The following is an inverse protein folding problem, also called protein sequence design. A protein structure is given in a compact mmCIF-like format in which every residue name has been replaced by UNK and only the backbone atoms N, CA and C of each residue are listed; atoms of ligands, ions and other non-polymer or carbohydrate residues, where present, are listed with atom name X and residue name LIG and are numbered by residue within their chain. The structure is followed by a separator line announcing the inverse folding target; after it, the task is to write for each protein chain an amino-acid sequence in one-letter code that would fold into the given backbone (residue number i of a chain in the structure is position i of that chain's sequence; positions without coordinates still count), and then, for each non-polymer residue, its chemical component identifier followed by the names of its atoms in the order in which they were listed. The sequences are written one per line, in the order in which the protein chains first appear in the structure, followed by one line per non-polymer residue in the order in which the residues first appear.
data_IF_788419604587
#
_entry.id   IF_788419604587
#
_cell.length_a   1.000
_cell.length_b   1.000
_cell.length_c   1.000
_cell.angle_alpha   90.00
_cell.angle_beta   90.00
_cell.angle_gamma   90.00
#
_symmetry.space_group_name_H-M   'P 1'
#
loop_
_entity.id
_entity.type
_entity.pdbx_description
1 polymer ?
#
# COMPACT_ATOMS: atom_id res chain seq x y z
N UNK A 1 0.49 4.32 -43.23
CA UNK A 1 0.46 5.79 -42.36
C UNK A 1 0.37 5.44 -40.88
N UNK A 2 1.35 5.64 -40.18
CA UNK A 2 1.55 5.88 -38.79
C UNK A 2 2.29 5.22 -37.56
N UNK A 3 3.39 4.73 -38.68
CA UNK A 3 4.65 4.35 -37.32
C UNK A 3 5.58 5.91 -37.14
N UNK A 4 5.70 6.56 -37.98
CA UNK A 4 6.87 7.69 -37.99
C UNK A 4 6.62 8.56 -36.85
N UNK A 5 5.24 8.92 -36.50
CA UNK A 5 4.39 9.97 -35.56
C UNK A 5 4.62 9.65 -34.00
N UNK A 6 4.82 8.57 -33.73
CA UNK A 6 4.69 8.07 -32.57
C UNK A 6 5.75 7.79 -31.54
N UNK A 7 6.74 7.77 -32.21
CA UNK A 7 8.41 7.46 -31.69
C UNK A 7 9.08 9.21 -31.36
N UNK A 8 8.82 10.57 -31.95
CA UNK A 8 9.33 11.61 -31.42
C UNK A 8 8.39 11.99 -30.33
N UNK A 9 6.94 11.63 -30.55
CA UNK A 9 6.25 11.91 -29.34
C UNK A 9 6.46 11.57 -28.09
N UNK A 10 7.26 10.15 -27.86
CA UNK A 10 7.26 9.46 -26.69
C UNK A 10 8.50 9.99 -26.30
N UNK A 11 9.52 9.92 -26.96
CA UNK A 11 10.61 10.72 -26.68
C UNK A 11 11.14 12.66 -26.38
N UNK A 12 10.05 12.82 -26.95
CA UNK A 12 9.78 14.72 -26.37
C UNK A 12 8.33 14.23 -24.79
N UNK A 13 7.94 13.28 -24.86
CA UNK A 13 7.10 12.89 -23.31
C UNK A 13 8.51 12.71 -22.28
N UNK A 14 9.23 11.67 -22.74
CA UNK A 14 10.31 11.27 -21.96
C UNK A 14 11.45 12.13 -21.54
N UNK A 15 11.74 13.25 -22.21
CA UNK A 15 12.38 14.38 -22.00
C UNK A 15 11.68 15.00 -20.85
N UNK A 16 10.45 15.39 -21.35
CA UNK A 16 9.59 16.56 -20.16
C UNK A 16 9.33 16.14 -18.96
N UNK A 17 9.12 14.42 -18.76
CA UNK A 17 9.11 13.27 -17.74
C UNK A 17 10.53 13.71 -16.95
N UNK A 18 11.88 13.72 -17.54
CA UNK A 18 12.66 13.43 -16.69
C UNK A 18 13.03 14.74 -16.26
N UNK A 19 12.69 16.08 -17.37
CA UNK A 19 12.82 17.46 -16.59
C UNK A 19 12.17 18.06 -15.30
N UNK A 20 10.53 17.38 -15.16
CA UNK A 20 9.94 17.40 -13.85
C UNK A 20 10.28 16.62 -12.99
N UNK A 21 11.11 15.50 -13.54
CA UNK A 21 11.45 14.36 -11.69
C UNK A 21 13.06 15.39 -11.25
N UNK A 22 13.56 16.18 -12.48
CA UNK A 22 14.87 17.20 -11.90
C UNK A 22 14.65 17.96 -10.82
N UNK A 23 13.10 18.48 -11.29
CA UNK A 23 12.81 19.53 -10.34
C UNK A 23 12.40 18.92 -8.53
N UNK A 24 12.18 17.89 -8.34
CA UNK A 24 11.95 17.35 -7.25
C UNK A 24 12.79 17.68 -5.70
N UNK A 25 11.83 18.20 -5.02
CA UNK A 25 12.66 19.02 -3.93
C UNK A 25 13.53 17.95 -3.53
N UNK A 26 14.58 18.11 -2.59
CA UNK A 26 15.07 16.98 -1.66
C UNK A 26 13.85 16.22 -1.04
N UNK A 27 13.78 16.60 -0.30
CA UNK A 27 12.47 16.34 0.52
C UNK A 27 11.71 15.09 -0.34
N UNK A 28 11.08 15.35 -1.51
CA UNK A 28 10.39 14.73 -2.38
C UNK A 28 11.04 13.47 -2.75
N UNK A 29 12.70 13.32 -2.97
CA UNK A 29 13.36 12.11 -3.44
C UNK A 29 13.58 11.17 -2.21
N UNK A 30 14.43 12.11 -1.06
CA UNK A 30 14.03 11.06 -0.02
C UNK A 30 12.62 10.81 0.57
N UNK A 31 11.59 10.79 0.42
CA UNK A 31 10.40 10.08 0.34
C UNK A 31 10.34 9.08 -0.60
N UNK A 32 10.44 8.93 -1.52
CA UNK A 32 9.96 8.43 -2.62
C UNK A 32 11.27 7.02 -2.41
N UNK A 33 12.25 7.32 -2.25
CA UNK A 33 13.41 6.32 -1.81
C UNK A 33 12.75 5.33 -0.18
N UNK A 34 12.47 6.68 0.75
CA UNK A 34 11.37 5.44 1.35
C UNK A 34 10.19 5.01 0.79
N UNK A 35 9.29 5.54 0.21
CA UNK A 35 8.45 4.83 -0.18
C UNK A 35 8.48 3.24 -1.43
N UNK A 36 9.93 3.43 -1.33
CA UNK A 36 9.97 2.05 -2.59
C UNK A 36 10.50 0.77 -1.12
N UNK A 37 11.57 1.29 -0.17
CA UNK A 37 11.69 0.56 0.82
C UNK A 37 10.69 0.51 1.92
N UNK A 38 9.80 0.74 1.95
CA UNK A 38 8.76 0.49 2.85
C UNK A 38 7.42 -0.27 1.98
N UNK A 39 6.97 0.05 0.73
CA UNK A 39 6.05 -0.66 -0.25
C UNK A 39 7.06 -1.96 -0.54
N UNK A 40 8.31 -2.18 -0.40
CA UNK A 40 8.85 -3.52 -0.63
C UNK A 40 8.47 -4.57 0.68
N UNK A 41 9.20 -3.68 1.98
CA UNK A 41 8.51 -4.61 3.30
C UNK A 41 6.93 -5.03 3.49
N UNK A 42 6.38 -3.36 2.74
CA UNK A 42 4.82 -4.14 2.91
C UNK A 42 4.60 -5.41 2.07
N UNK A 43 5.05 -5.38 0.95
CA UNK A 43 4.88 -6.78 -0.17
C UNK A 43 4.92 -7.65 0.92
N UNK A 44 5.63 -8.31 0.83
CA UNK A 44 6.59 -9.03 1.96
C UNK A 44 6.19 -9.43 2.70
N UNK A 45 5.40 -8.19 3.94
CA UNK A 45 4.82 -8.91 5.26
C UNK A 45 3.28 -8.84 4.90
N UNK A 46 2.18 -8.18 3.47
CA UNK A 46 1.25 -8.71 4.14
C UNK A 46 0.71 -10.10 3.22
N UNK A 47 2.22 -10.72 2.22
CA UNK A 47 1.97 -11.86 1.51
C UNK A 47 2.19 -13.09 3.05
N UNK A 48 3.52 -12.78 3.83
CA UNK A 48 3.59 -14.20 4.95
C UNK A 48 2.73 -13.81 5.90
N UNK A 49 2.02 -13.06 6.51
CA UNK A 49 1.89 -11.84 7.94
C UNK A 49 0.12 -14.20 7.84
N UNK A 50 -0.31 -13.61 7.24
CA UNK A 50 -1.40 -14.68 7.17
C UNK A 50 -0.89 -15.77 7.54
N UNK A 51 0.26 -16.28 6.65
CA UNK A 51 0.76 -17.85 6.58
C UNK A 51 1.66 -18.13 8.18
N UNK A 52 2.00 -16.77 8.70
CA UNK A 52 2.72 -16.83 10.12
C UNK A 52 1.74 -17.19 11.04
N UNK A 53 0.73 -16.34 11.05
CA UNK A 53 -0.32 -16.45 12.56
C UNK A 53 -0.96 -18.13 12.16
N UNK A 54 -1.23 -18.85 10.43
CA UNK A 54 -1.86 -19.40 10.65
C UNK A 54 -0.92 -21.03 11.05
N UNK A 55 0.75 -20.82 11.02
CA UNK A 55 1.62 -21.94 11.07
C UNK A 55 1.93 -21.97 12.37
N UNK A 56 1.31 -20.85 13.56
CA UNK A 56 1.68 -20.93 14.75
C UNK A 56 -0.07 -21.56 15.66
N UNK A 57 -0.91 -22.60 14.86
CA UNK A 57 -2.51 -23.07 15.25
C UNK A 57 -3.27 -21.89 15.54
N UNK A 58 -3.08 -20.94 14.94
CA UNK A 58 -4.29 -19.99 14.83
C UNK A 58 -5.23 -20.28 13.58
N UNK A 59 -6.73 -19.72 13.77
CA UNK A 59 -7.37 -20.18 12.50
C UNK A 59 -7.53 -19.07 11.67
N UNK A 60 -8.14 -19.22 11.16
CA UNK A 60 -8.86 -17.99 9.87
C UNK A 60 -9.67 -17.10 10.28
N UNK A 61 -10.56 -17.64 11.52
CA UNK A 61 -11.46 -16.18 11.99
C UNK A 61 -11.27 -15.72 13.42
N UNK A 62 -9.71 -16.05 13.67
CA UNK A 62 -8.68 -14.69 14.25
C UNK A 62 -7.73 -14.24 13.57
N UNK A 63 -7.69 -14.52 12.00
CA UNK A 63 -6.99 -13.85 11.07
C UNK A 63 -7.82 -12.53 10.63
N UNK A 64 -9.32 -13.09 10.16
CA UNK A 64 -9.97 -11.99 9.87
C UNK A 64 -10.15 -10.69 11.10
N UNK A 65 -10.72 -11.44 12.39
CA UNK A 65 -10.46 -10.44 13.56
C UNK A 65 -9.73 -9.48 13.53
N UNK A 66 -8.23 -10.00 12.88
CA UNK A 66 -6.86 -8.78 13.48
C UNK A 66 -6.74 -7.76 12.05
N UNK A 67 -7.06 -8.69 10.80
CA UNK A 67 -7.20 -7.50 9.80
C UNK A 67 -8.36 -6.47 10.12
N UNK A 68 -9.72 -6.89 10.29
CA UNK A 68 -10.81 -6.15 10.95
C UNK A 68 -10.35 -4.73 11.74
N UNK A 69 -9.39 -5.19 13.15
CA UNK A 69 -9.14 -4.96 14.17
C UNK A 69 -8.05 -3.54 13.44
N UNK A 70 -6.85 -3.93 12.04
CA UNK A 70 -6.22 -2.94 11.81
C UNK A 70 -7.36 -2.24 10.67
N UNK A 71 -7.92 -2.45 10.33
CA UNK A 71 -9.02 -1.51 9.50
C UNK A 71 -9.90 -0.36 10.43
N UNK A 72 -10.30 -0.89 11.25
CA UNK A 72 -11.04 0.01 12.12
C UNK A 72 -10.65 0.67 12.91
N UNK A 73 -9.20 0.69 13.16
CA UNK A 73 -8.60 1.59 14.09
C UNK A 73 -8.10 2.71 12.90
N UNK A 74 -7.44 2.29 11.85
CA UNK A 74 -6.74 3.14 10.74
C UNK A 74 -8.63 3.77 10.50
N UNK A 75 -9.72 3.71 10.26
CA UNK A 75 -10.49 4.29 9.73
C UNK A 75 -10.85 5.36 11.23
N UNK A 76 -10.80 4.91 12.53
CA UNK A 76 -11.03 5.90 13.54
C UNK A 76 -10.33 6.57 13.86
N UNK A 77 -8.90 6.32 14.09
CA UNK A 77 -7.95 6.97 14.35
C UNK A 77 -7.78 8.38 12.67
N UNK A 78 -8.23 8.41 11.78
CA UNK A 78 -7.50 9.06 10.82
C UNK A 78 -7.99 10.12 10.97
N UNK A 79 -9.17 10.87 11.38
CA UNK A 79 -9.00 12.50 11.87
C UNK A 79 -8.54 12.51 12.80
N UNK A 80 -8.15 11.91 14.23
CA UNK A 80 -7.71 12.23 15.56
C UNK A 80 -5.87 12.43 14.70
N UNK A 81 -5.56 11.14 14.01
CA UNK A 81 -4.27 11.44 13.32
C UNK A 81 -3.96 12.55 12.08
N UNK A 82 -4.98 12.93 11.81
CA UNK A 82 -4.83 13.95 10.65
C UNK A 82 -4.95 15.61 11.22
N UNK A 83 -5.32 15.85 12.69
CA UNK A 83 -5.07 16.77 13.58
C UNK A 83 -3.65 16.62 14.51
N UNK A 84 -3.18 15.42 14.01
CA UNK A 84 -2.27 15.27 15.64
C UNK A 84 -0.48 15.54 13.91
N UNK A 85 -1.14 14.88 12.68
CA UNK A 85 -0.06 15.37 11.79
C UNK A 85 0.00 16.64 11.79
N UNK A 86 -0.86 17.38 11.60
CA UNK A 86 -0.68 18.88 11.86
C UNK A 86 -0.41 19.30 12.64
N UNK A 87 -0.46 19.03 13.73
CA UNK A 87 0.03 19.81 14.91
C UNK A 87 1.64 20.08 15.88
N UNK A 88 2.12 18.59 15.15
CA UNK A 88 3.61 17.97 15.62
C UNK A 88 4.20 18.53 14.09
N UNK A 89 3.72 17.92 12.93
CA UNK A 89 4.50 18.37 11.35
C UNK A 89 4.35 17.16 10.90
N UNK A 90 4.72 17.12 9.24
CA UNK A 90 4.97 15.95 8.95
C UNK A 90 5.91 14.49 8.69
N UNK A 91 7.38 15.40 9.24
CA UNK A 91 8.32 14.69 9.23
C UNK A 91 8.09 13.76 10.43
N UNK A 92 8.06 14.17 11.99
CA UNK A 92 7.69 13.54 12.87
C UNK A 92 6.77 12.55 12.84
N UNK A 93 5.46 12.79 12.13
CA UNK A 93 4.53 12.16 12.17
C UNK A 93 4.77 10.73 10.87
N UNK A 94 5.47 11.05 10.03
CA UNK A 94 6.13 9.79 9.18
C UNK A 94 7.03 9.17 9.84
N UNK A 95 7.94 9.59 10.66
CA UNK A 95 8.91 9.12 11.62
C UNK A 95 8.37 8.04 12.87
N UNK A 96 6.94 9.06 13.59
CA UNK A 96 6.58 7.75 14.67
C UNK A 96 5.67 6.61 13.69
N UNK A 97 4.53 7.14 12.62
CA UNK A 97 4.21 5.89 11.41
C UNK A 97 5.26 4.83 11.18
N UNK A 98 6.36 5.22 10.89
CA UNK A 98 7.37 3.76 10.43
C UNK A 98 7.68 3.89 11.64
N UNK A 99 8.34 4.05 12.76
CA UNK A 99 8.71 3.24 14.28
C UNK A 99 7.67 2.41 14.14
N UNK A 100 6.54 2.72 14.22
CA UNK A 100 5.45 2.24 14.87
C UNK A 100 4.93 0.57 14.61
N UNK A 101 5.10 1.08 12.68
CA UNK A 101 5.04 -0.29 11.86
C UNK A 101 6.48 -1.29 12.00
N UNK A 102 7.86 -1.11 12.06
CA UNK A 102 8.55 -2.08 12.69
C UNK A 102 8.29 -2.14 14.14
N UNK A 103 8.32 -1.35 14.74
CA UNK A 103 8.04 -1.96 16.45
C UNK A 103 6.55 -3.23 16.41
N UNK A 104 5.62 -2.84 15.52
CA UNK A 104 4.65 -3.90 15.28
C UNK A 104 4.98 -5.40 14.49
N UNK A 105 5.79 -5.09 13.62
CA UNK A 105 6.16 -6.11 12.99
C UNK A 105 7.34 -6.86 13.76
N UNK A 106 8.57 -6.54 14.96
CA UNK A 106 9.20 -7.56 16.05
C UNK A 106 7.77 -7.85 16.85
N UNK A 107 7.30 -7.12 17.36
CA UNK A 107 5.88 -6.99 18.62
C UNK A 107 5.34 -8.43 18.16
N UNK A 108 4.83 -9.01 16.71
CA UNK A 108 4.25 -9.55 16.56
C UNK A 108 5.12 -11.24 16.73
N UNK A 109 6.64 -11.06 16.54
CA UNK A 109 7.35 -12.32 16.28
C UNK A 109 7.90 -12.41 17.75
N UNK A 110 7.85 -11.54 18.66
CA UNK A 110 8.68 -11.47 19.88
C UNK A 110 7.52 -11.65 20.89
N UNK A 111 6.23 -12.01 20.79
CA UNK A 111 4.62 -11.57 21.43
C UNK A 111 3.55 -12.45 20.74
N UNK A 112 3.80 -13.52 20.10
CA UNK A 112 3.13 -14.64 19.11
C UNK A 112 1.84 -15.01 19.65
N UNK A 113 0.87 -14.35 21.07
CA UNK A 113 -0.25 -14.88 21.28
C UNK A 113 -1.08 -14.36 20.88
N UNK A 114 -2.49 -14.31 20.63
CA UNK A 114 -3.38 -13.64 20.66
C UNK A 114 -4.04 -12.29 21.01
N UNK A 115 -3.29 -12.11 22.21
CA UNK A 115 -3.74 -10.71 23.10
C UNK A 115 -1.95 -10.12 22.35
N UNK A 116 -1.13 -10.31 22.06
CA UNK A 116 -0.40 -9.98 21.20
C UNK A 116 -0.62 -9.08 19.87
N UNK A 117 -0.89 -9.81 19.18
CA UNK A 117 -1.45 -10.35 17.61
C UNK A 117 -2.56 -8.82 17.70
N UNK A 118 -3.24 -8.99 18.72
CA UNK A 118 -4.55 -7.64 18.58
C UNK A 118 -3.83 -6.29 19.01
N UNK A 119 -3.15 -6.45 20.17
CA UNK A 119 -2.27 -5.11 20.58
C UNK A 119 -1.11 -4.53 19.15
N UNK A 120 -0.96 -5.63 18.87
CA UNK A 120 0.26 -5.14 17.59
C UNK A 120 -0.80 -4.40 16.27
N UNK A 121 -1.84 -5.50 16.45
CA UNK A 121 -3.28 -4.46 14.96
C UNK A 121 -3.38 -3.65 15.32
N UNK A 122 -4.01 -2.95 16.44
CA UNK A 122 -4.46 -1.91 17.17
C UNK A 122 -2.51 -0.56 16.21
N UNK A 123 -1.88 -1.07 16.91
CA UNK A 123 -0.79 -0.49 17.16
C UNK A 123 -0.24 -0.27 15.00
N UNK A 124 -0.77 -1.30 14.23
CA UNK A 124 -0.46 -1.24 13.11
C UNK A 124 -1.29 -0.06 12.28
N UNK A 125 -3.33 -0.76 12.55
CA UNK A 125 -3.45 0.40 12.21
C UNK A 125 -3.71 2.14 12.36
N UNK A 126 -3.22 2.41 13.85
CA UNK A 126 -2.58 3.76 14.49
C UNK A 126 -1.55 4.40 13.01
N UNK A 127 -0.25 3.09 12.90
CA UNK A 127 0.27 3.64 12.13
C UNK A 127 0.43 3.51 10.58
N UNK A 128 -0.74 2.87 10.20
CA UNK A 128 -1.19 3.31 8.72
C UNK A 128 -1.73 4.25 8.40
N UNK A 129 -3.11 4.70 9.73
CA UNK A 129 -3.84 6.09 9.74
C UNK A 129 -2.83 7.32 9.11
N UNK A 130 -2.01 7.37 10.62
CA UNK A 130 -0.95 8.33 10.63
C UNK A 130 -0.12 8.74 9.46
N UNK A 131 0.23 7.30 8.64
CA UNK A 131 0.76 7.58 7.36
C UNK A 131 0.44 7.80 5.93
N UNK A 132 -0.71 7.61 6.03
CA UNK A 132 -1.65 7.68 4.78
C UNK A 132 -2.11 9.06 4.78
N UNK A 133 -2.52 9.62 6.24
CA UNK A 133 -3.27 10.86 6.07
C UNK A 133 -2.15 12.28 6.44
N UNK A 134 -1.04 11.81 6.37
CA UNK A 134 0.19 12.49 6.23
C UNK A 134 0.68 12.47 4.86
N UNK A 135 0.59 11.48 4.14
CA UNK A 135 1.31 11.14 2.72
C UNK A 135 0.89 12.83 1.56
N UNK A 136 -0.36 12.72 1.45
CA UNK A 136 -1.12 13.78 0.74
C UNK A 136 -0.58 14.97 0.96
N UNK A 137 -0.16 15.69 2.00
CA UNK A 137 -0.29 17.31 2.33
C UNK A 137 1.52 16.93 2.55
N UNK A 138 2.12 15.82 2.82
CA UNK A 138 3.43 16.50 3.09
C UNK A 138 4.25 16.44 1.74
N UNK A 139 3.37 15.32 0.13
CA UNK A 139 3.84 15.69 -1.09
C UNK A 139 3.36 17.24 -1.58
N UNK A 140 2.54 17.54 -1.27
CA UNK A 140 1.73 18.99 -1.80
C UNK A 140 2.67 20.09 -1.21
N UNK A 141 3.23 19.90 0.19
CA UNK A 141 4.17 20.85 0.96
C UNK A 141 5.60 20.66 -0.15
N UNK A 142 5.99 19.52 -0.61
CA UNK A 142 7.17 19.45 -0.87
C UNK A 142 7.37 19.21 -2.57
N UNK A 143 6.50 20.03 -2.91
CA UNK A 143 6.15 19.70 -4.70
C UNK A 143 5.56 20.98 -5.04
N UNK A 144 5.86 21.62 -6.06
CA UNK A 144 5.23 22.76 -7.01
C UNK A 144 4.24 22.23 -7.62
N UNK A 145 3.16 22.88 -8.28
CA UNK A 145 2.20 23.38 -9.14
C UNK A 145 2.89 22.70 -10.41
N UNK A 146 3.32 22.57 -10.85
CA UNK A 146 4.33 22.26 -12.30
C UNK A 146 4.72 20.68 -11.88
N UNK A 147 5.31 20.34 -11.12
CA UNK A 147 6.05 18.86 -10.96
C UNK A 147 4.70 17.85 -10.04
N UNK A 148 4.11 18.62 -9.43
CA UNK A 148 3.04 17.61 -8.18
C UNK A 148 2.45 16.60 -9.34
N UNK A 149 1.84 16.59 -10.17
CA UNK A 149 1.31 15.58 -10.69
C UNK A 149 2.08 14.55 -11.43
N UNK A 150 3.56 14.81 -11.53
CA UNK A 150 4.25 13.47 -11.42
C UNK A 150 5.27 13.16 -10.63
N UNK A 151 5.29 13.83 -9.30
CA UNK A 151 5.52 13.40 -8.09
C UNK A 151 4.55 12.15 -7.64
N UNK A 152 3.76 12.90 -7.33
CA UNK A 152 2.30 11.71 -7.26
C UNK A 152 2.02 10.27 -8.06
N UNK A 153 1.93 10.84 -9.42
CA UNK A 153 2.32 9.76 -10.04
C UNK A 153 3.26 8.55 -9.84
N UNK A 154 4.84 9.42 -9.79
CA UNK A 154 5.79 8.49 -9.91
C UNK A 154 5.71 7.86 -8.39
N UNK A 155 5.66 8.26 -7.05
CA UNK A 155 5.10 7.71 -5.62
C UNK A 155 4.13 6.53 -6.18
N UNK A 156 3.34 6.68 -6.92
CA UNK A 156 2.50 5.65 -6.48
C UNK A 156 2.78 4.05 -8.04
N UNK A 157 3.83 4.90 -9.03
CA UNK A 157 4.56 3.51 -9.88
C UNK A 157 5.09 3.19 -8.97
N UNK A 158 6.04 3.77 -8.15
CA UNK A 158 7.21 3.09 -7.51
C UNK A 158 7.01 2.29 -6.34
N UNK A 159 6.01 2.53 -5.51
CA UNK A 159 5.26 1.89 -4.75
C UNK A 159 4.87 0.72 -5.04
N UNK A 160 4.21 0.43 -6.16
CA UNK A 160 3.58 -0.56 -7.13
C UNK A 160 4.57 -1.65 -7.43
N UNK A 161 5.78 -0.89 -7.94
CA UNK A 161 7.54 -1.53 -8.10
C UNK A 161 7.92 -2.53 -7.30
N UNK A 162 8.03 -1.57 -6.39
CA UNK A 162 8.31 -2.43 -4.88
C UNK A 162 7.92 -3.11 -3.84
N UNK A 163 6.10 -3.02 -4.62
CA UNK A 163 5.12 -4.26 -3.75
C UNK A 163 5.43 -5.51 -5.35
N UNK A 164 5.68 -5.12 -6.01
CA UNK A 164 6.07 -6.72 -7.22
C UNK A 164 7.20 -6.96 -6.78
N UNK A 165 8.26 -6.08 -6.04
CA UNK A 165 9.47 -7.06 -5.97
C UNK A 165 9.42 -7.87 -4.03
N UNK A 166 8.17 -7.04 -3.42
CA UNK A 166 8.45 -7.49 -2.23
C UNK A 166 8.06 -8.60 -1.94
N UNK A 167 6.60 -9.00 -3.09
CA UNK A 167 5.60 -10.05 -3.10
C UNK A 167 6.57 -11.24 -3.71
N UNK A 168 7.33 -10.72 -4.49
CA UNK A 168 8.03 -11.57 -5.26
C UNK A 168 9.45 -12.34 -4.20
N UNK A 169 10.29 -11.87 -3.38
CA UNK A 169 11.10 -11.87 -2.68
C UNK A 169 10.57 -12.57 -1.79
N UNK A 170 9.38 -11.84 -0.93
CA UNK A 170 8.28 -12.60 -0.04
C UNK A 170 8.30 -14.27 -0.49
N UNK A 171 7.47 -14.10 -1.29
CA UNK A 171 7.46 -15.64 -1.71
C UNK A 171 8.44 -17.13 -1.67
N UNK A 172 10.21 -16.27 -2.36
CA UNK A 172 11.15 -17.08 -2.04
C UNK A 172 11.62 -17.21 -0.54
N UNK A 173 11.20 -16.46 0.58
CA UNK A 173 11.88 -15.80 1.88
C UNK A 173 12.14 -17.12 3.03
N UNK A 174 10.57 -17.70 2.73
CA UNK A 174 10.33 -18.79 3.73
C UNK A 174 11.26 -20.10 3.35
N UNK A 175 11.39 -20.59 2.22
CA UNK A 175 12.45 -21.46 1.33
C UNK A 175 13.66 -21.66 1.79
N UNK A 176 13.92 -19.98 1.61
CA UNK A 176 15.47 -20.11 1.60
C UNK A 176 16.01 -19.79 2.81
N UNK A 177 15.56 -19.27 4.02
CA UNK A 177 15.65 -19.23 5.26
C UNK A 177 15.54 -20.78 5.85
N UNK A 178 14.40 -21.90 5.15
CA UNK A 178 14.53 -22.90 6.12
C UNK A 178 15.87 -23.87 5.86
N UNK A 179 16.27 -23.38 4.54
CA UNK A 179 17.29 -24.28 3.73
C UNK A 179 18.50 -24.04 4.28
N UNK A 180 18.90 -22.57 5.18
CA UNK A 180 19.45 -22.43 5.50
C UNK A 180 19.76 -22.53 7.37
N UNK A 181 18.27 -22.73 7.75
CA UNK A 181 18.07 -23.46 9.08
C UNK A 181 17.99 -24.84 9.56
N UNK A 182 17.84 -25.66 8.44
CA UNK A 182 16.92 -27.24 8.54
C UNK A 182 15.79 -26.80 8.96
N UNK A 183 14.96 -25.97 8.97
CA UNK A 183 13.51 -26.24 9.20
C UNK A 183 12.23 -26.05 8.06
N UNK A 184 11.41 -26.75 8.77
CA UNK A 184 10.08 -26.31 7.30
C UNK A 184 9.99 -25.05 7.34
N UNK A 185 9.87 -24.91 5.53
CA UNK A 185 9.92 -24.21 5.16
C UNK A 185 7.87 -23.21 5.26
N UNK A 186 7.06 -24.29 6.00
CA UNK A 186 5.89 -23.71 5.91
C UNK A 186 5.78 -23.60 7.66
N UNK A 187 6.94 -24.29 8.26
CA UNK A 187 6.94 -23.40 9.84
C UNK A 187 6.95 -22.45 10.63
N UNK A 188 6.22 -21.61 11.81
CA UNK A 188 6.65 -20.89 12.47
C UNK A 188 7.78 -20.34 12.86
N UNK A 189 8.66 -20.99 12.64
CA UNK A 189 10.29 -20.57 12.52
C UNK A 189 10.14 -19.49 11.13
N UNK A 190 10.22 -20.24 10.12
CA UNK A 190 10.98 -19.94 8.78
C UNK A 190 10.14 -18.47 8.59
N UNK A 191 8.70 -18.24 8.58
CA UNK A 191 7.86 -17.33 8.57
C UNK A 191 8.38 -15.99 9.30
N UNK A 192 8.38 -16.41 10.80
CA UNK A 192 8.86 -15.58 12.40
C UNK A 192 10.05 -14.82 11.27
N UNK A 193 10.81 -15.62 11.42
CA UNK A 193 12.70 -15.46 11.22
C UNK A 193 12.35 -13.94 9.70
N UNK A 194 11.46 -14.88 8.41
CA UNK A 194 11.17 -13.72 7.40
C UNK A 194 10.66 -12.35 7.64
N UNK A 195 9.63 -12.27 8.75
CA UNK A 195 8.87 -11.09 8.92
C UNK A 195 9.73 -10.04 10.02
N UNK A 196 11.15 -10.77 10.83
CA UNK A 196 12.48 -10.20 11.34
C UNK A 196 13.39 -9.38 9.89
N UNK A 197 13.36 -10.16 9.01
CA UNK A 197 14.15 -9.56 8.03
C UNK A 197 13.10 -8.60 6.99
N UNK A 198 11.77 -8.71 7.00
CA UNK A 198 11.11 -7.82 6.95
C UNK A 198 11.16 -5.94 7.87
N UNK A 199 10.80 -6.40 8.91
CA UNK A 199 11.27 -5.75 10.21
C UNK A 199 12.87 -4.99 10.10
N UNK A 200 13.46 -5.36 9.00
CA UNK A 200 15.19 -4.90 9.32
C UNK A 200 14.94 -3.97 7.96
N UNK A 201 14.34 -4.37 7.10
CA UNK A 201 14.14 -3.98 5.92
C UNK A 201 12.98 -2.88 5.87
N UNK A 202 12.15 -2.51 6.69
CA UNK A 202 11.10 -1.50 7.04
C UNK A 202 12.11 -0.42 8.27
N UNK A 203 12.85 -1.16 8.81
CA UNK A 203 14.06 0.12 9.48
C UNK A 203 15.00 0.88 8.64
N UNK A 204 15.77 -0.04 7.57
CA UNK A 204 16.05 1.05 6.86
C UNK A 204 15.48 1.94 6.00
N UNK A 205 14.08 1.86 5.87
CA UNK A 205 13.52 3.00 5.64
C UNK A 205 12.91 4.42 6.33
N UNK A 206 13.67 4.10 7.57
CA UNK A 206 13.96 5.44 8.63
C UNK A 206 14.86 6.04 8.07
N UNK A 207 15.86 5.52 7.58
CA UNK A 207 16.95 6.45 7.18
C UNK A 207 16.57 7.91 6.14
N UNK A 208 15.90 7.63 5.12
CA UNK A 208 15.30 8.63 4.50
C UNK A 208 14.48 9.53 4.93
N UNK A 209 13.91 9.35 5.85
CA UNK A 209 12.91 9.67 6.77
C UNK A 209 13.93 11.02 7.41
N UNK A 210 14.73 10.41 8.14
CA UNK A 210 15.63 11.42 8.60
C UNK A 210 16.74 12.31 7.94
N UNK A 211 16.40 12.13 6.75
CA UNK A 211 17.44 13.36 5.92
C UNK A 211 16.73 13.94 5.20
N UNK A 212 15.08 14.02 5.64
CA UNK A 212 14.02 14.93 5.30
C UNK A 212 14.24 16.22 6.33
N UNK A 213 14.40 17.44 5.72
CA UNK A 213 14.53 18.83 6.31
C UNK A 213 13.31 19.00 6.60
N UNK A 214 13.09 19.61 8.04
CA UNK A 214 11.98 20.35 8.83
C UNK A 214 11.21 21.75 7.58
N UNK A 215 10.51 21.60 7.22
CA UNK A 215 9.92 22.98 6.39
C UNK A 215 8.98 23.64 7.48
N UNK A 216 9.35 24.96 7.92
CA UNK A 216 8.63 25.53 8.82
C UNK A 216 7.47 25.87 7.95
N UNK A 217 6.08 25.63 8.57
CA UNK A 217 4.81 25.79 8.26
C UNK A 217 4.42 26.73 7.84
N UNK A 218 3.98 26.78 6.59
CA UNK A 218 2.36 28.14 6.38
C UNK A 218 1.57 27.54 7.54
N UNK A 219 1.09 28.36 8.16
CA UNK A 219 0.18 28.39 9.36
C UNK A 219 -0.71 27.93 9.05
N UNK A 220 -2.20 27.73 9.90
CA UNK A 220 -3.50 26.73 9.51
C UNK A 220 -3.49 27.85 8.13
N UNK A 221 -3.91 27.45 7.17
CA UNK A 221 -4.92 27.95 5.72
C UNK A 221 -6.23 28.21 6.63
N UNK A 222 -6.33 29.65 6.94
CA UNK A 222 -7.89 30.01 7.13
C UNK A 222 -8.88 29.51 5.93
N UNK A 223 -9.48 28.85 6.29
CA UNK A 223 -9.98 28.05 5.46
C UNK A 223 -10.96 26.52 5.51
N UNK A 224 -10.54 25.68 6.70
CA UNK A 224 -10.66 24.44 6.54
C UNK A 224 -12.13 24.55 7.05
N UNK A 225 -12.89 24.24 5.82
CA UNK A 225 -14.00 23.70 6.08
C UNK A 225 -14.24 22.38 6.78
N UNK A 226 -14.79 22.40 7.89
CA UNK A 226 -14.84 21.04 9.44
C UNK A 226 -15.60 20.11 7.95
N UNK A 227 -14.89 18.73 8.00
CA UNK A 227 -15.56 17.60 6.95
C UNK A 227 -17.06 17.59 7.48
N UNK A 228 -17.11 17.73 8.72
CA UNK A 228 -18.83 18.07 9.19
C UNK A 228 -19.71 18.66 8.61
N UNK A 229 -18.67 19.80 8.22
CA UNK A 229 -19.75 20.96 7.31
C UNK A 229 -19.90 20.85 5.94
N UNK A 230 -18.85 20.29 5.25
CA UNK A 230 -19.12 19.98 4.20
C UNK A 230 -19.92 18.99 3.96
N UNK A 231 -20.24 17.48 4.84
CA UNK A 231 -21.32 16.13 5.22
C UNK A 231 -22.51 16.79 5.36
N UNK A 232 -22.66 18.17 5.71
CA UNK A 232 -24.16 18.45 6.24
C UNK A 232 -24.05 19.32 4.81
N UNK A 233 -23.65 20.27 4.17
CA UNK A 233 -23.92 21.29 3.38
C UNK A 233 -24.26 20.24 1.98
N UNK A 234 -23.48 19.74 1.55
CA UNK A 234 -23.76 18.84 -0.02
C UNK A 234 -23.83 16.88 0.20
N UNK A 235 -24.95 16.97 1.06
CA UNK A 235 -24.83 15.23 1.70
C UNK A 235 -25.45 14.22 0.27
N UNK A 236 -26.46 15.04 -0.45
CA UNK A 236 -26.10 13.88 -1.65
C UNK A 236 -25.00 13.69 -2.67
N UNK A 237 -24.54 14.94 -2.97
CA UNK A 237 -23.23 15.10 -3.70
C UNK A 237 -22.25 14.13 -3.10
N UNK A 238 -21.63 13.88 -1.74
CA UNK A 238 -21.41 12.81 -0.82
C UNK A 238 -21.04 11.68 -1.25
N UNK A 239 -23.32 11.46 -0.65
CA UNK A 239 -23.58 9.75 -0.90
C UNK A 239 -23.23 9.63 -2.66
N UNK A 240 -23.20 10.26 -3.75
CA UNK A 240 -23.22 9.65 -4.78
C UNK A 240 -21.64 9.62 -5.27
N UNK A 241 -20.57 10.19 -4.57
CA UNK A 241 -19.21 9.78 -4.90
C UNK A 241 -18.93 8.98 -4.11
N UNK A 242 -19.30 8.86 -2.88
CA UNK A 242 -18.62 7.47 -1.77
C UNK A 242 -19.18 6.51 -2.05
N UNK A 243 -20.62 6.42 -2.53
CA UNK A 243 -21.55 5.18 -2.40
C UNK A 243 -20.33 4.22 -3.52
N UNK A 244 -20.23 4.73 -4.77
CA UNK A 244 -19.26 3.52 -5.89
C UNK A 244 -18.13 2.48 -5.26
N UNK A 245 -17.44 3.70 -4.32
CA UNK A 245 -16.17 3.53 -3.39
C UNK A 245 -16.63 2.42 -2.63
N UNK A 246 -17.32 2.83 -1.70
CA UNK A 246 -17.99 2.26 -1.07
C UNK A 246 -18.08 0.59 -1.04
N UNK A 247 -19.09 0.11 -2.35
CA UNK A 247 -19.77 -0.65 -2.24
C UNK A 247 -18.36 -1.39 -3.15
N UNK A 248 -17.73 -0.89 -4.05
CA UNK A 248 -16.41 -2.22 -4.39
C UNK A 248 -15.65 -2.15 -3.21
N UNK A 249 -15.15 -1.15 -2.28
CA UNK A 249 -14.50 -1.70 -0.98
C UNK A 249 -15.02 -2.79 -0.62
N UNK A 250 -15.97 -3.27 0.10
CA UNK A 250 -16.91 -4.01 0.68
C UNK A 250 -16.19 -5.43 0.26
N UNK A 251 -16.62 -5.43 -1.35
CA UNK A 251 -16.24 -6.65 -1.98
C UNK A 251 -14.63 -6.72 -1.98
N UNK A 252 -13.96 -6.15 -2.06
CA UNK A 252 -12.61 -6.22 -2.05
C UNK A 252 -11.94 -6.50 -0.75
N UNK A 253 -12.68 -6.01 0.25
CA UNK A 253 -12.30 -6.53 1.87
C UNK A 253 -12.76 -7.55 2.30
N UNK A 254 -13.37 -8.31 1.78
CA UNK A 254 -13.61 -9.80 1.72
C UNK A 254 -12.99 -10.62 1.10
N UNK A 255 -12.44 -10.34 0.04
CA UNK A 255 -11.90 -10.94 -0.85
C UNK A 255 -9.98 -11.10 -1.17
N UNK A 256 -9.84 -9.79 -1.36
CA UNK A 256 -8.43 -9.82 -0.84
C UNK A 256 -7.21 -10.06 0.17
N UNK A 257 -7.93 -9.95 0.87
CA UNK A 257 -7.04 -10.28 2.64
C UNK A 257 -6.83 -11.56 2.66
N UNK A 258 -7.59 -12.46 2.01
CA UNK A 258 -7.52 -14.11 2.24
C UNK A 258 -7.31 -14.36 0.85
N UNK A 259 -7.21 -14.00 -0.42
CA UNK A 259 -6.28 -14.45 -1.41
C UNK A 259 -5.87 -15.41 -1.43
N UNK A 260 -4.04 -14.88 -0.71
CA UNK A 260 -2.98 -15.97 -0.44
C UNK A 260 -3.72 -17.27 0.10
N UNK A 261 -4.54 -17.50 1.18
CA UNK A 261 -4.80 -18.86 1.87
C UNK A 261 -5.92 -19.39 0.87
N UNK A 262 -6.54 -18.79 0.06
CA UNK A 262 -7.39 -19.33 -0.89
C UNK A 262 -6.72 -19.77 -1.63
N UNK A 263 -5.38 -19.28 -2.76
CA UNK A 263 -4.56 -19.85 -3.22
C UNK A 263 -3.66 -21.36 -2.86
N UNK A 264 -3.48 -21.28 -1.19
CA UNK A 264 -2.93 -22.03 -0.91
C UNK A 264 -3.54 -23.59 -0.81
N UNK A 265 -4.96 -23.17 -0.18
CA UNK A 265 -5.58 -24.23 0.20
C UNK A 265 -6.67 -25.08 -1.06
N UNK A 266 -7.24 -24.09 -1.86
CA UNK A 266 -7.51 -24.62 -3.59
C UNK A 266 -7.35 -25.42 -3.97
N UNK A 267 -5.83 -24.81 -4.92
CA UNK A 267 -4.66 -25.03 -5.03
C UNK A 267 -3.40 -25.73 -4.61
N UNK A 268 -3.44 -25.80 -3.56
CA UNK A 268 -1.55 -26.61 -3.10
C UNK A 268 -0.85 -25.26 -3.36
N UNK A 269 -1.28 -24.43 -3.83
CA UNK A 269 0.12 -23.39 -4.07
C UNK A 269 1.08 -23.42 -3.17
N UNK A 270 2.09 -23.29 -3.64
CA UNK A 270 3.71 -23.14 -2.83
C UNK A 270 3.30 -21.59 -2.34
N UNK A 271 4.11 -20.63 -1.31
CA UNK A 271 4.21 -19.48 -1.11
C UNK A 271 5.36 -19.04 -2.43
N UNK A 272 6.16 -19.27 -3.13
CA UNK A 272 6.79 -18.83 -4.32
C UNK A 272 5.67 -18.44 -5.43
N UNK A 273 4.95 -19.50 -5.46
CA UNK A 273 3.73 -19.44 -6.74
C UNK A 273 3.03 -18.18 -6.27
N UNK A 274 2.55 -18.15 -5.19
CA UNK A 274 1.48 -17.39 -4.69
C UNK A 274 2.30 -15.54 -4.94
N UNK A 275 3.15 -15.81 -4.39
CA UNK A 275 4.18 -14.82 -4.10
C UNK A 275 4.56 -14.18 -5.59
N UNK A 276 4.83 -14.61 -6.59
CA UNK A 276 4.48 -14.86 -8.07
C UNK A 276 3.60 -13.82 -9.01
N UNK A 277 2.30 -14.98 -8.46
CA UNK A 277 1.02 -14.26 -8.65
C UNK A 277 0.88 -12.42 -7.92
N UNK A 278 1.18 -12.73 -6.72
CA UNK A 278 0.53 -11.25 -6.40
C UNK A 278 1.46 -10.29 -6.92
N UNK A 279 2.88 -10.38 -7.21
CA UNK A 279 3.88 -9.86 -8.08
C UNK A 279 3.42 -9.35 -9.54
N UNK A 280 3.05 -10.55 -10.21
CA UNK A 280 2.05 -10.03 -11.52
C UNK A 280 1.08 -9.10 -11.53
N UNK A 281 0.26 -9.66 -10.53
CA UNK A 281 -0.65 -8.67 -10.04
C UNK A 281 -0.64 -7.40 -9.94
N UNK A 282 0.59 -6.80 -9.36
CA UNK A 282 0.97 -5.79 -9.46
C UNK A 282 1.43 -4.73 -10.25
N UNK A 283 1.99 -5.70 -10.88
CA UNK A 283 2.78 -5.24 -12.18
C UNK A 283 2.10 -4.84 -13.12
N UNK A 284 0.86 -5.74 -13.38
CA UNK A 284 -0.87 -5.44 -14.38
C UNK A 284 -1.31 -3.88 -13.54
N UNK A 285 -1.46 -3.84 -12.24
CA UNK A 285 -2.00 -2.53 -11.41
C UNK A 285 -1.22 -1.60 -12.07
N UNK A 286 0.22 -1.59 -12.45
CA UNK A 286 1.13 -0.30 -12.60
C UNK A 286 1.16 -0.18 -14.28
N UNK A 287 0.74 -1.23 -14.80
CA UNK A 287 0.46 -1.27 -15.95
C UNK A 287 -0.94 -0.21 -16.39
N UNK A 288 -1.67 -0.60 -15.50
CA UNK A 288 -3.28 0.00 -15.85
C UNK A 288 -3.22 1.44 -15.57
N UNK A 289 -2.28 1.81 -13.87
CA UNK A 289 -2.15 3.11 -13.89
C UNK A 289 -1.75 4.29 -15.30
N UNK A 290 -0.64 3.72 -15.44
CA UNK A 290 -0.30 4.31 -16.99
C UNK A 290 -0.88 4.21 -17.88
N UNK A 291 -1.93 3.46 -18.26
CA UNK A 291 -2.74 3.38 -19.26
C UNK A 291 -4.05 4.30 -19.12
N UNK A 292 -4.42 3.84 -17.77
CA UNK A 292 -5.61 4.62 -17.71
C UNK A 292 -6.03 5.94 -18.08
N UNK A 293 -5.17 7.06 -17.89
CA UNK A 293 -5.48 8.45 -18.43
C UNK A 293 -5.60 8.36 -20.19
N UNK A 294 -4.86 7.88 -20.92
CA UNK A 294 -4.85 8.36 -22.32
C UNK A 294 -6.71 7.48 -22.63
N UNK A 295 -6.32 6.45 -22.41
CA UNK A 295 -7.58 5.61 -22.48
C UNK A 295 -9.07 6.45 -21.73
N UNK A 296 -8.87 7.07 -21.04
CA UNK A 296 -9.84 7.49 -20.57
C UNK A 296 -10.20 8.94 -20.74
N UNK A 297 -9.41 9.87 -21.82
CA UNK A 297 -9.07 10.83 -22.62
C UNK A 297 -9.80 10.53 -24.13
N UNK A 298 -9.74 9.11 -24.56
CA UNK A 298 -10.12 8.95 -25.37
C UNK A 298 -11.78 8.11 -25.38
N UNK A 299 -11.94 7.64 -24.62
CA UNK A 299 -13.21 7.08 -24.88
C UNK A 299 -13.91 7.35 -23.52
N UNK A 300 -13.73 8.51 -22.38
CA UNK A 300 -14.48 8.98 -21.44
C UNK A 300 -14.34 8.46 -20.01
N UNK A 301 -14.39 9.04 -18.95
CA UNK A 301 -13.75 8.14 -17.52
C UNK A 301 -15.12 7.83 -17.19
N UNK A 302 -16.29 7.79 -17.41
CA UNK A 302 -16.80 6.68 -16.85
C UNK A 302 -17.25 5.43 -17.89
N UNK A 303 -16.99 5.71 -19.26
CA UNK A 303 -17.22 4.56 -19.84
C UNK A 303 -15.96 3.54 -19.70
N UNK A 304 -15.16 3.83 -19.65
CA UNK A 304 -13.16 3.11 -18.66
C UNK A 304 -14.29 2.68 -17.58
N UNK A 305 -14.67 3.18 -16.49
CA UNK A 305 -14.78 2.47 -15.27
C UNK A 305 -15.56 1.24 -15.28
N UNK A 306 -16.99 1.83 -15.97
CA UNK A 306 -18.25 0.91 -16.23
C UNK A 306 -17.30 -0.41 -17.13
N UNK A 307 -16.63 -0.32 -17.94
CA UNK A 307 -16.33 -1.41 -19.16
C UNK A 307 -15.50 -2.26 -17.71
N UNK A 308 -14.18 -1.66 -17.36
CA UNK A 308 -13.54 -2.27 -16.39
C UNK A 308 -13.58 -3.00 -15.51
N UNK A 309 -14.94 -2.52 -14.82
CA UNK A 309 -15.83 -3.04 -14.27
C UNK A 309 -16.41 -4.43 -14.35
N UNK A 310 -17.36 -4.21 -15.97
CA UNK A 310 -17.89 -5.25 -16.07
C UNK A 310 -17.26 -6.15 -16.39
N UNK A 311 -15.85 -6.14 -17.27
CA UNK A 311 -14.85 -6.72 -17.85
C UNK A 311 -14.12 -7.55 -16.27
N UNK A 312 -14.10 -7.67 -15.48
CA UNK A 312 -13.82 -8.17 -13.68
C UNK A 312 -14.71 -9.10 -13.31
N UNK A 313 -15.95 -9.19 -13.62
CA UNK A 313 -16.66 -10.10 -13.16
C UNK A 313 -16.96 -11.47 -13.65
N UNK A 314 -16.46 -11.89 -14.89
CA UNK A 314 -16.44 -13.20 -15.63
C UNK A 314 -14.58 -13.75 -15.01
N UNK A 315 -13.40 -12.83 -14.86
CA UNK A 315 -13.05 -12.94 -14.34
C UNK A 315 -12.95 -13.75 -12.94
N UNK A 316 -14.13 -13.11 -11.68
CA UNK A 316 -14.08 -13.39 -10.18
C UNK A 316 -14.54 -14.60 -10.52
N UNK A 317 -15.78 -14.70 -11.16
CA UNK A 317 -16.24 -16.08 -11.73
C UNK A 317 -15.28 -17.42 -12.11
N UNK A 318 -14.43 -17.26 -12.89
CA UNK A 318 -13.54 -17.88 -13.22
C UNK A 318 -12.33 -17.84 -12.46
N UNK A 319 -12.35 -17.44 -11.23
CA UNK A 319 -11.01 -17.69 -10.20
C UNK A 319 -12.04 -18.92 -9.61
N UNK A 320 -13.28 -18.42 -9.17
CA UNK A 320 -13.98 -18.95 -8.24
C UNK A 320 -14.69 -20.91 -8.35
N UNK A 321 -14.37 -20.51 -9.97
CA UNK A 321 -15.35 -21.85 -10.30
C UNK A 321 -14.50 -22.82 -11.13
N UNK A 322 -13.11 -22.31 -11.25
CA UNK A 322 -11.91 -22.94 -12.28
C UNK A 322 -11.83 -24.34 -11.62
N UNK A 323 -11.94 -25.65 -12.39
CA UNK A 323 -11.03 -26.45 -11.84
C UNK A 323 -9.69 -26.69 -10.96
#
# INVERSE_FOLDING_TARGET
MTSRTILPRLHNSAREYARKVALFSPNARYYLVFMVLNGAAFGIYRLLFNFYVLSLGYDEALLGRLLTTVSLVQLVAALPAGYFSDRIGRKPSLMLAALASVATLVGMVVWPTALGFYTMSVLMGLAQSLSAVTYGPFMMENSEEEERTYLFALSSGMGMIAQFMGNWLGGQLPATIAGWLGVSATGSTAYGVALVVVAVLASTALAPILLIRRQHKHGPQDGYLSPFAVARSQPRTLFRLIMPMWVTSLGAGLLMPFMNIFYRHTYGSSDATIGALFAVGSLFMAIGLIVAPPLADRYGKMALVIVTQALSIPFLFLLGFAP
#
